data_IF_096943344847
#
_entry.id   IF_096943344847
#
_cell.length_a   1.000
_cell.length_b   1.000
_cell.length_c   1.000
_cell.angle_alpha   90.00
_cell.angle_beta   90.00
_cell.angle_gamma   90.00
#
_symmetry.space_group_name_H-M   'P 1'
#
loop_
_entity.id
_entity.type
_entity.pdbx_description
1 polymer ?
#
# COMPACT_ATOMS: atom_id res chain seq x y z
N UNK A 1 -2.35 -8.84 6.44
CA UNK A 1 -3.01 -6.94 6.14
C UNK A 1 -2.48 -6.18 5.75
N UNK A 2 -1.49 -6.13 4.93
CA UNK A 2 -0.59 -5.29 4.42
C UNK A 2 -1.14 -4.35 2.95
N UNK A 3 -1.89 -5.23 2.56
CA UNK A 3 -2.38 -4.99 1.52
C UNK A 3 -4.27 -3.65 1.74
N UNK A 4 -4.39 -3.89 3.06
CA UNK A 4 -5.93 -3.65 3.68
C UNK A 4 -5.50 -2.14 3.65
N UNK A 5 -6.47 -1.27 3.14
CA UNK A 5 -6.70 0.41 2.94
C UNK A 5 -7.30 1.12 4.80
N UNK A 6 -6.18 2.00 4.64
CA UNK A 6 -6.48 2.44 6.14
C UNK A 6 -7.75 2.51 6.96
N UNK A 7 -8.70 3.16 6.05
CA UNK A 7 -10.30 2.94 6.40
C UNK A 7 -10.81 1.52 7.19
N UNK A 8 -10.31 0.69 6.69
CA UNK A 8 -10.93 -0.99 7.47
C UNK A 8 -10.23 -0.85 8.55
N UNK A 9 -9.38 -0.52 8.68
CA UNK A 9 -8.84 -0.70 10.40
C UNK A 9 -9.99 0.04 11.32
N UNK A 10 -10.34 1.33 11.07
CA UNK A 10 -11.13 1.67 11.50
C UNK A 10 -13.10 1.26 11.80
N UNK A 11 -13.45 -0.10 12.07
CA UNK A 11 -14.53 -0.75 11.87
C UNK A 11 -15.11 -0.33 13.46
N UNK A 12 -15.96 0.37 13.66
CA UNK A 12 -16.59 0.73 15.04
C UNK A 12 -17.57 -0.38 15.16
N UNK A 13 -18.30 -1.35 14.11
CA UNK A 13 -19.12 -1.81 14.08
C UNK A 13 -18.92 -3.44 13.60
N UNK A 14 -17.87 -4.02 13.33
CA UNK A 14 -16.93 -4.76 13.32
C UNK A 14 -16.82 -5.02 12.18
N UNK A 15 -17.67 -4.91 10.78
CA UNK A 15 -18.07 -4.63 9.58
C UNK A 15 -17.21 -3.90 8.53
N UNK A 16 -16.64 -4.62 8.41
CA UNK A 16 -15.27 -4.51 6.99
C UNK A 16 -16.17 -3.99 5.57
N UNK A 17 -15.99 -2.78 5.39
CA UNK A 17 -17.05 -2.00 4.36
C UNK A 17 -16.11 -1.97 3.30
N UNK A 18 -15.93 -3.04 2.44
CA UNK A 18 -15.08 -2.67 1.15
C UNK A 18 -15.49 -2.13 0.21
N UNK A 19 -15.34 -1.04 -0.49
CA UNK A 19 -15.25 -0.11 -1.50
C UNK A 19 -14.03 -0.34 -3.00
N UNK A 20 -14.78 0.13 -4.41
CA UNK A 20 -13.89 0.16 -5.10
C UNK A 20 -12.49 0.94 -4.48
N UNK A 21 -12.25 2.03 -3.95
CA UNK A 21 -11.48 2.89 -3.36
C UNK A 21 -10.28 1.75 -2.14
N UNK A 22 -11.21 0.67 -1.93
CA UNK A 22 -10.29 -0.20 -0.99
C UNK A 22 -9.59 -1.40 -1.86
N UNK A 23 -10.18 -1.05 -3.20
CA UNK A 23 -9.56 -2.29 -4.28
C UNK A 23 -8.47 -2.07 -4.63
N UNK A 24 -8.81 -0.48 -4.93
CA UNK A 24 -7.63 0.56 -5.44
C UNK A 24 -6.40 0.69 -4.72
N UNK A 25 -6.35 0.63 -3.35
CA UNK A 25 -5.45 0.86 -2.35
C UNK A 25 -4.90 -0.44 -2.47
N UNK A 26 -5.24 -1.47 -2.81
CA UNK A 26 -4.64 -2.99 -2.37
C UNK A 26 -3.91 -3.30 -3.99
N UNK A 27 -4.26 -2.91 -4.80
CA UNK A 27 -3.94 -2.70 -6.12
C UNK A 27 -2.82 -1.53 -6.42
N UNK A 28 -2.67 -0.64 -5.79
CA UNK A 28 -0.80 0.15 -5.58
C UNK A 28 -0.08 -0.57 -4.76
N UNK A 29 -0.31 -1.16 -3.38
CA UNK A 29 0.07 -2.47 -3.01
C UNK A 29 0.76 -3.84 -3.38
N UNK A 30 -0.21 -4.51 -4.81
CA UNK A 30 -0.12 -5.46 -5.21
C UNK A 30 1.30 -5.09 -6.51
N UNK A 31 1.37 -3.73 -6.78
CA UNK A 31 2.17 -3.28 -8.01
C UNK A 31 3.55 -2.90 -7.39
N UNK A 32 3.34 -2.02 -6.10
CA UNK A 32 4.90 -2.28 -5.20
C UNK A 32 5.35 -3.84 -4.88
N UNK A 33 4.38 -4.62 -4.89
CA UNK A 33 5.00 -5.41 -4.34
C UNK A 33 5.87 -6.93 -5.93
N UNK A 34 4.64 -6.56 -6.53
CA UNK A 34 5.39 -7.54 -8.02
C UNK A 34 7.11 -6.58 -8.49
N UNK A 35 7.12 -5.30 -7.92
CA UNK A 35 8.63 -4.71 -8.70
C UNK A 35 9.26 -5.14 -7.59
N UNK A 36 9.07 -5.03 -6.19
CA UNK A 36 10.34 -5.12 -5.51
C UNK A 36 10.48 -6.60 -4.83
N UNK A 37 9.69 -7.89 -5.49
CA UNK A 37 9.08 -8.55 -4.75
C UNK A 37 9.38 -9.43 -3.35
N UNK A 38 9.02 -8.25 -3.19
CA UNK A 38 8.81 -7.70 -1.21
C UNK A 38 6.83 -7.81 -1.14
N UNK A 39 6.47 -7.66 0.27
CA UNK A 39 4.85 -7.26 0.68
C UNK A 39 5.46 -5.84 1.11
N UNK A 40 4.40 -5.31 0.49
CA UNK A 40 4.75 -3.43 1.48
C UNK A 40 5.11 -3.76 2.43
N UNK A 41 5.87 -2.81 2.88
CA UNK A 41 6.89 -2.66 4.22
C UNK A 41 7.37 -4.23 5.14
N UNK A 42 8.06 -4.59 4.05
CA UNK A 42 8.53 -5.88 4.66
C UNK A 42 9.69 -6.00 5.48
N UNK A 43 10.06 -4.75 5.69
CA UNK A 43 11.28 -4.42 6.95
C UNK A 43 10.20 -4.73 8.37
N UNK A 44 8.83 -4.67 8.43
CA UNK A 44 8.19 -4.43 9.55
C UNK A 44 7.76 -5.53 9.36
N UNK A 45 8.61 -6.96 10.84
CA UNK A 45 7.95 -7.66 11.17
C UNK A 45 6.55 -8.03 11.71
N UNK A 46 5.58 -7.69 12.16
CA UNK A 46 4.33 -7.96 12.92
C UNK A 46 3.29 -7.15 11.97
N UNK A 47 2.44 -7.39 11.74
CA UNK A 47 1.46 -7.17 10.72
C UNK A 47 0.11 -6.41 11.51
N UNK A 48 0.54 -5.93 12.84
CA UNK A 48 0.20 -4.86 13.64
C UNK A 48 0.00 -3.63 13.56
N UNK A 49 1.76 -3.94 13.50
CA UNK A 49 2.91 -2.51 13.37
C UNK A 49 2.70 -2.16 12.03
N UNK A 50 2.44 -2.63 10.96
CA UNK A 50 2.33 -2.68 9.79
C UNK A 50 0.95 -1.56 9.48
N UNK A 51 -0.33 -2.43 10.30
CA UNK A 51 -1.79 -1.88 10.53
C UNK A 51 -1.67 -0.65 11.01
N UNK A 52 -1.29 -0.15 11.54
CA UNK A 52 -0.53 0.97 12.64
C UNK A 52 0.47 2.22 11.70
N UNK A 53 1.07 1.52 10.85
CA UNK A 53 1.99 2.79 9.89
C UNK A 53 0.95 3.00 9.10
N UNK A 54 -0.06 1.99 8.47
CA UNK A 54 -1.06 2.55 7.57
C UNK A 54 -1.83 3.36 7.75
N UNK A 55 -2.58 3.18 9.41
CA UNK A 55 -3.20 4.02 9.33
C UNK A 55 -2.82 5.55 9.64
N UNK A 56 -1.65 5.94 10.36
CA UNK A 56 -0.79 6.63 10.63
C UNK A 56 -0.40 7.53 9.21
N UNK A 57 -0.61 7.02 7.98
CA UNK A 57 -0.41 7.56 6.72
C UNK A 57 0.46 7.30 6.26
N UNK A 58 1.55 6.46 7.05
CA UNK A 58 2.81 5.92 6.24
C UNK A 58 2.81 5.18 4.96
N UNK A 59 3.70 4.94 4.05
CA UNK A 59 3.76 3.95 2.80
C UNK A 59 5.56 3.93 2.83
N UNK A 60 5.44 2.57 1.56
CA UNK A 60 6.59 2.33 1.98
C UNK A 60 7.78 3.43 0.70
N UNK A 61 8.98 4.13 1.02
CA UNK A 61 9.22 4.81 0.23
C UNK A 61 9.43 4.03 -1.65
N UNK A 62 9.73 5.22 -2.05
CA UNK A 62 10.59 4.55 -3.87
C UNK A 62 11.46 3.62 -3.62
N UNK A 63 11.23 2.32 -4.30
CA UNK A 63 12.60 1.21 -4.32
C UNK A 63 13.06 1.90 -5.55
N UNK A 64 14.30 1.42 -5.23
CA UNK A 64 16.01 1.74 -6.15
C UNK A 64 15.54 0.38 -7.11
N UNK A 65 16.84 0.67 -8.37
CA UNK A 65 16.56 -0.14 -9.43
C UNK A 65 17.27 -1.10 -8.94
N UNK A 66 17.99 -1.85 -7.92
CA UNK A 66 18.62 -2.73 -6.58
C UNK A 66 17.14 -3.43 -6.12
N UNK A 67 16.45 -2.51 -5.55
CA UNK A 67 15.15 -2.92 -4.72
C UNK A 67 14.61 -3.50 -5.96
N UNK A 68 14.26 -3.37 -6.82
CA UNK A 68 13.26 -3.79 -8.16
C UNK A 68 13.80 -5.00 -9.03
N UNK A 69 14.94 -5.74 -8.50
CA UNK A 69 15.80 -6.79 -9.11
C UNK A 69 16.40 -6.03 -10.54
N UNK A 70 16.61 -5.14 -10.56
CA UNK A 70 16.93 -4.58 -11.96
C UNK A 70 15.93 -3.97 -12.88
N UNK A 71 14.74 -4.04 -12.67
CA UNK A 71 13.34 -3.52 -13.56
C UNK A 71 13.69 -1.94 -13.00
N UNK A 72 12.97 -1.23 -14.04
CA UNK A 72 13.01 0.63 -13.77
C UNK A 72 11.74 0.50 -13.44
N UNK A 73 11.30 1.10 -12.47
CA UNK A 73 10.49 1.63 -12.08
C UNK A 73 9.96 3.21 -12.59
N UNK A 74 9.39 3.31 -13.51
CA UNK A 74 9.67 4.74 -13.89
C UNK A 74 8.72 5.43 -13.43
N UNK A 75 8.67 6.88 -13.73
CA UNK A 75 8.41 7.89 -12.41
C UNK A 75 6.48 7.94 -12.91
N UNK A 76 6.26 7.41 -14.13
CA UNK A 76 4.83 7.87 -14.08
C UNK A 76 3.69 6.80 -13.58
N UNK A 77 4.97 5.07 -13.56
CA UNK A 77 4.43 3.99 -12.36
C UNK A 77 4.52 4.22 -11.53
N UNK A 78 5.40 4.88 -10.53
CA UNK A 78 5.46 5.46 -9.14
C UNK A 78 4.64 6.34 -9.07
N UNK A 79 4.23 7.33 -9.38
CA UNK A 79 3.07 8.15 -9.64
C UNK A 79 1.92 7.85 -9.12
N UNK A 80 1.59 6.61 -10.25
CA UNK A 80 0.27 5.23 -10.62
C UNK A 80 0.11 4.74 -8.74
N UNK A 81 1.03 4.19 -8.29
CA UNK A 81 1.31 3.56 -7.49
C UNK A 81 1.10 4.07 -5.66
N UNK A 82 1.66 5.24 -6.18
CA UNK A 82 1.08 6.75 -4.98
C UNK A 82 0.04 7.04 -5.14
N UNK A 83 -0.53 7.47 -6.11
CA UNK A 83 -1.82 7.42 -6.13
C UNK A 83 -3.11 6.37 -6.31
N UNK A 84 -2.70 5.38 -5.83
CA UNK A 84 -3.59 4.22 -5.82
C UNK A 84 -3.64 4.01 -4.13
N UNK A 85 -2.47 4.45 -2.96
CA UNK A 85 -2.18 4.18 -1.83
C UNK A 85 -2.69 5.29 -1.26
N UNK A 86 -3.23 6.37 -1.76
CA UNK A 86 -3.46 8.07 -0.84
C UNK A 86 -4.51 7.26 0.63
N UNK A 87 -3.72 8.61 1.24
CA UNK A 87 -4.85 8.36 2.60
C UNK A 87 -6.29 8.05 2.26
N UNK A 88 -6.43 9.46 1.98
CA UNK A 88 -7.60 9.62 1.98
C UNK A 88 -8.49 8.53 0.69
N UNK A 89 -9.77 8.26 0.56
CA UNK A 89 -10.43 7.29 -0.17
C UNK A 89 -10.72 7.59 -1.74
N UNK A 90 -11.14 9.66 -1.49
CA UNK A 90 -11.35 9.78 -2.34
C UNK A 90 -10.44 10.80 -3.78
N UNK A 91 -8.94 10.31 -3.19
CA UNK A 91 -7.69 10.70 -4.19
C UNK A 91 -6.87 9.82 -4.87
N UNK A 92 -7.94 8.61 -4.91
CA UNK A 92 -6.82 7.51 -5.44
C UNK A 92 -8.00 6.85 -6.67
#
# INVERSE_FOLDING_TARGET
TRWMAPELHHSPLGTYQTCQETDIYAFGCTCYEVFTRHPPFFNILQDVSVASEVVKGCRPSQPSTVDCHGLCLEDDMWRLIVTCWSQEQCDR
#
